data_IF_243709558238
#
_entry.id   IF_243709558238
#
_cell.length_a   1.000
_cell.length_b   1.000
_cell.length_c   1.000
_cell.angle_alpha   90.00
_cell.angle_beta   90.00
_cell.angle_gamma   90.00
#
_symmetry.space_group_name_H-M   'P 1'
#
loop_
_entity.id
_entity.type
_entity.pdbx_description
1 polymer ?
#
# COMPACT_ATOMS: atom_id res chain seq x y z
N UNK A 1 20.55 -25.85 -1.89
CA UNK A 1 21.12 -24.66 -1.82
C UNK A 1 19.88 -23.91 -0.58
N UNK A 2 20.57 -23.23 0.20
CA UNK A 2 19.91 -22.78 1.52
C UNK A 2 19.26 -21.03 0.81
N UNK A 3 18.39 -21.28 -0.14
CA UNK A 3 17.73 -19.99 -0.83
C UNK A 3 17.82 -18.57 0.04
N UNK A 4 18.75 -17.83 -0.04
CA UNK A 4 18.62 -16.54 1.11
C UNK A 4 17.07 -16.31 1.41
N UNK A 5 17.02 -15.49 2.50
CA UNK A 5 16.05 -15.14 3.25
C UNK A 5 15.75 -13.73 2.47
N UNK A 6 14.09 -13.38 2.45
CA UNK A 6 14.65 -11.73 1.36
C UNK A 6 13.43 -11.30 1.91
N UNK A 7 13.14 -9.58 1.28
CA UNK A 7 12.41 -8.53 1.99
C UNK A 7 11.89 -8.32 0.24
N UNK A 8 10.70 -8.42 -0.08
CA UNK A 8 10.47 -7.13 -0.93
C UNK A 8 10.53 -5.26 -0.25
N UNK A 9 11.14 -5.10 -0.65
CA UNK A 9 11.50 -3.85 -0.57
C UNK A 9 10.37 -2.84 -1.77
N UNK A 10 9.24 -1.52 -1.09
CA UNK A 10 8.29 -1.21 -1.50
C UNK A 10 8.15 0.13 -0.52
N UNK A 11 7.77 1.17 -2.18
CA UNK A 11 7.62 2.39 -1.48
C UNK A 11 5.59 2.75 -0.91
N UNK A 12 5.34 3.81 0.13
CA UNK A 12 4.31 4.05 0.97
C UNK A 12 3.27 4.90 -0.06
N UNK A 13 2.84 4.00 -1.83
CA UNK A 13 1.85 4.47 -2.05
C UNK A 13 0.69 4.28 -2.70
N UNK A 14 -0.46 4.34 -2.76
CA UNK A 14 -1.65 4.28 -2.93
C UNK A 14 -1.58 2.95 -3.95
N UNK A 15 -0.87 3.05 -5.03
CA UNK A 15 -0.38 1.62 -6.16
C UNK A 15 0.05 0.60 -5.20
N UNK A 16 1.12 0.73 -4.46
CA UNK A 16 1.82 0.16 -3.18
C UNK A 16 0.91 -0.82 -2.34
N UNK A 17 0.13 -0.15 -1.88
CA UNK A 17 -0.63 -0.40 -0.78
C UNK A 17 -1.86 -1.73 -1.16
N UNK A 18 -2.66 -1.47 -3.00
CA UNK A 18 -2.97 -2.47 -3.48
C UNK A 18 -2.22 -3.55 -3.83
N UNK A 19 -1.09 -3.41 -4.16
CA UNK A 19 -0.02 -4.45 -5.08
C UNK A 19 0.18 -5.39 -4.02
N UNK A 20 0.62 -5.09 -2.32
CA UNK A 20 1.29 -5.21 -1.42
C UNK A 20 -0.11 -6.91 -1.48
N UNK A 21 -1.08 -7.00 -1.09
CA UNK A 21 -2.13 -7.87 -1.42
C UNK A 21 -1.83 -9.01 -2.40
N UNK A 22 -1.47 -8.38 -4.06
CA UNK A 22 -1.77 -9.26 -4.97
C UNK A 22 -0.16 -9.84 -4.88
N UNK A 23 0.90 -9.10 -4.07
CA UNK A 23 2.34 -9.95 -3.62
C UNK A 23 2.27 -10.85 -2.74
N UNK A 24 1.34 -10.63 -1.72
CA UNK A 24 1.39 -11.54 -0.46
C UNK A 24 0.63 -13.41 -0.89
N UNK A 25 -0.40 -13.08 -2.33
CA UNK A 25 -0.53 -14.44 -2.75
C UNK A 25 0.20 -14.93 -3.37
N UNK A 26 1.13 -14.30 -4.42
CA UNK A 26 1.82 -14.92 -4.66
C UNK A 26 3.38 -15.22 -4.34
N UNK A 27 4.04 -14.31 -2.90
CA UNK A 27 4.84 -14.41 -2.64
C UNK A 27 4.78 -15.52 -0.93
N UNK A 28 3.90 -15.25 -0.69
CA UNK A 28 3.55 -16.03 1.17
C UNK A 28 4.20 -17.72 0.81
N UNK A 29 4.08 -18.09 -0.47
CA UNK A 29 4.39 -19.78 -0.80
C UNK A 29 5.75 -19.82 -0.73
N UNK A 30 6.53 -18.67 -0.97
CA UNK A 30 8.04 -19.06 -1.19
C UNK A 30 8.51 -19.21 0.66
N UNK A 31 9.31 -20.23 0.83
CA UNK A 31 9.28 -20.72 2.27
C UNK A 31 10.71 -19.12 2.86
N UNK A 32 11.05 -19.00 1.55
CA UNK A 32 12.22 -17.91 2.32
C UNK A 32 11.84 -16.23 1.80
N UNK A 33 10.43 -16.14 1.95
CA UNK A 33 10.01 -14.61 2.02
C UNK A 33 9.39 -14.51 3.10
N UNK A 34 10.37 -13.00 3.58
CA UNK A 34 9.87 -12.50 4.74
C UNK A 34 9.06 -11.24 5.28
N UNK A 35 8.81 -10.82 4.14
CA UNK A 35 7.55 -9.80 3.99
C UNK A 35 8.26 -8.49 3.07
N UNK A 36 7.30 -7.79 3.57
CA UNK A 36 7.46 -6.14 2.94
C UNK A 36 8.49 -5.41 3.90
N UNK A 37 9.24 -4.56 3.40
CA UNK A 37 9.89 -3.23 3.92
C UNK A 37 9.27 -2.03 2.80
N UNK A 38 8.68 -1.67 3.55
CA UNK A 38 8.54 0.12 3.35
C UNK A 38 9.56 1.31 3.59
N UNK A 39 9.53 1.78 2.66
CA UNK A 39 10.35 2.77 2.47
C UNK A 39 9.51 3.95 2.62
N UNK A 40 9.29 4.42 4.04
CA UNK A 40 9.03 5.83 4.38
C UNK A 40 9.52 6.51 5.16
N UNK A 41 8.75 7.43 5.79
CA UNK A 41 8.99 8.18 6.89
C UNK A 41 8.26 7.26 7.99
N UNK A 42 8.38 6.77 9.35
CA UNK A 42 7.82 6.43 10.07
C UNK A 42 5.97 7.34 10.47
N UNK A 43 5.18 7.07 9.87
CA UNK A 43 3.73 7.60 9.64
C UNK A 43 3.77 7.77 11.51
N UNK A 44 2.56 8.98 11.77
CA UNK A 44 2.26 9.10 13.15
C UNK A 44 1.01 8.29 13.26
N UNK A 45 1.14 7.36 14.42
CA UNK A 45 0.07 6.87 14.72
C UNK A 45 -1.33 7.35 14.03
N UNK A 46 -1.69 8.48 14.34
CA UNK A 46 -3.05 9.18 13.47
C UNK A 46 -3.41 8.51 12.45
N UNK A 47 -1.74 8.68 11.85
CA UNK A 47 -2.50 8.69 10.43
C UNK A 47 -2.38 7.23 9.61
N UNK A 48 -2.26 6.11 10.45
CA UNK A 48 -1.61 5.15 10.85
C UNK A 48 -3.05 4.88 10.34
N UNK A 49 -4.00 4.76 11.55
CA UNK A 49 -5.02 4.54 11.95
C UNK A 49 -6.44 5.23 11.02
N UNK A 50 -5.80 6.31 10.38
CA UNK A 50 -6.87 6.95 9.62
C UNK A 50 -6.41 5.89 8.05
N UNK A 51 -5.70 5.40 7.28
CA UNK A 51 -5.58 4.51 6.45
C UNK A 51 -6.04 3.16 6.71
N UNK A 52 -6.25 2.59 8.11
CA UNK A 52 -6.97 1.47 8.17
C UNK A 52 -8.03 1.71 7.96
N UNK A 53 -9.00 2.86 8.92
CA UNK A 53 -9.69 2.66 8.48
C UNK A 53 -10.31 3.07 7.24
N UNK A 54 -9.95 3.72 6.65
CA UNK A 54 -10.18 4.28 5.03
C UNK A 54 -10.44 2.66 4.46
N UNK A 55 -8.80 2.12 4.13
CA UNK A 55 -9.28 0.91 3.66
C UNK A 55 -10.00 -0.17 4.17
N UNK A 56 -10.56 -0.25 5.43
CA UNK A 56 -11.27 -1.24 5.92
C UNK A 56 -12.37 -0.70 5.30
N UNK A 57 -13.39 0.96 5.04
CA UNK A 57 -15.04 0.95 4.98
C UNK A 57 -15.03 0.76 3.21
N UNK A 58 -13.89 0.80 2.61
CA UNK A 58 -13.61 0.83 1.17
C UNK A 58 -13.38 0.01 0.48
N UNK A 59 -13.22 -1.63 1.03
CA UNK A 59 -12.63 -2.48 1.24
C UNK A 59 -14.01 -3.16 0.24
N UNK A 60 -13.72 -3.69 -1.40
CA UNK A 60 -14.54 -4.52 -1.74
C UNK A 60 -15.32 -3.64 -3.05
N UNK A 61 -15.48 -2.32 -2.58
CA UNK A 61 -16.01 -1.33 -3.57
C UNK A 61 -14.37 -1.43 -4.86
N UNK A 62 -15.35 -1.52 -5.92
CA UNK A 62 -15.31 -1.27 -7.44
C UNK A 62 -14.96 0.08 -8.35
N UNK A 63 -15.77 1.09 -7.34
CA UNK A 63 -15.69 2.70 -7.44
C UNK A 63 -15.58 3.02 -6.58
N UNK A 64 -14.46 4.68 -6.73
CA UNK A 64 -14.63 5.42 -5.69
C UNK A 64 -15.27 6.23 -6.59
N UNK A 65 -15.76 7.43 -5.59
CA UNK A 65 -16.62 9.15 -6.19
C UNK A 65 -15.38 9.62 -5.91
N UNK A 66 -15.22 10.62 -6.80
CA UNK A 66 -13.95 11.62 -6.84
C UNK A 66 -13.76 12.28 -5.36
N UNK A 67 -14.66 12.51 -4.41
CA UNK A 67 -14.52 12.92 -3.15
C UNK A 67 -13.75 11.97 -2.19
N UNK A 68 -14.61 10.36 -2.62
CA UNK A 68 -13.69 9.48 -1.97
C UNK A 68 -11.98 9.73 -2.32
N UNK A 69 -11.93 9.64 -4.00
CA UNK A 69 -10.47 9.95 -4.25
C UNK A 69 -9.61 10.65 -3.64
N UNK A 70 -10.40 11.88 -3.32
CA UNK A 70 -9.09 13.06 -2.76
C UNK A 70 -9.53 12.38 -1.08
N UNK A 71 -10.36 12.14 -0.69
CA UNK A 71 -9.97 11.74 0.96
C UNK A 71 -8.39 10.46 1.03
N UNK A 72 -8.34 9.66 -0.09
CA UNK A 72 -7.83 8.75 -0.69
C UNK A 72 -5.83 9.10 -0.72
N UNK A 73 -6.46 10.68 -1.02
CA UNK A 73 -4.76 11.29 -1.38
C UNK A 73 -4.38 12.04 -0.23
N UNK A 74 -5.51 12.60 0.77
CA UNK A 74 -5.12 13.10 1.85
C UNK A 74 -4.15 12.20 2.24
N UNK A 75 -4.47 11.08 2.69
CA UNK A 75 -3.85 9.70 3.20
C UNK A 75 -2.25 9.39 2.74
N UNK A 76 -1.82 9.68 1.76
CA UNK A 76 -0.58 9.50 1.08
C UNK A 76 -0.12 10.99 0.81
N UNK A 77 0.51 11.65 1.40
CA UNK A 77 1.06 13.12 1.51
C UNK A 77 2.22 12.99 0.86
N UNK A 78 3.03 12.26 0.79
CA UNK A 78 4.51 11.77 -0.19
C UNK A 78 4.08 11.16 -1.46
N UNK A 79 2.93 11.35 -2.20
CA UNK A 79 2.47 10.84 -3.72
C UNK A 79 2.90 11.76 -4.48
N UNK A 80 4.17 11.12 -5.40
CA UNK A 80 4.13 11.87 -6.62
C UNK A 80 3.59 12.43 -8.01
N UNK A 81 3.74 13.01 -8.68
CA UNK A 81 2.61 13.53 -9.27
C UNK A 81 1.93 12.17 -10.48
N UNK A 82 3.35 11.42 -10.78
CA UNK A 82 3.09 10.68 -11.27
C UNK A 82 2.24 9.51 -10.72
N UNK A 83 2.01 9.66 -9.55
CA UNK A 83 1.21 8.32 -8.70
C UNK A 83 0.09 9.16 -8.77
N UNK A 84 0.00 10.48 -8.93
CA UNK A 84 -1.75 10.92 -8.82
C UNK A 84 -2.31 10.59 -10.31
N UNK A 85 -1.56 10.73 -11.61
CA UNK A 85 -1.60 11.20 -12.69
C UNK A 85 -2.28 9.41 -13.12
N UNK A 86 -2.09 8.62 -12.54
CA UNK A 86 -2.21 7.24 -12.31
C UNK A 86 -3.61 7.08 -12.24
N UNK A 87 -4.48 7.61 -11.78
CA UNK A 87 -5.92 7.91 -10.60
C UNK A 87 -7.39 8.31 -11.72
N UNK A 88 -6.49 9.27 -12.63
CA UNK A 88 -7.31 10.56 -13.52
C UNK A 88 -7.79 9.64 -14.79
#
# INVERSE_FOLDING_TARGET
>A
MLTKEFYLLTESSVICSYLVSKWIDNLAELPNFRGFLLKEDMPSENLIQKRKLFHGEYAGKKLLTDEDYQKLICLYPALDETEKAIFI
#
